data_IF_128418004782
#
_entry.id   IF_128418004782
#
_cell.length_a   1.000
_cell.length_b   1.000
_cell.length_c   1.000
_cell.angle_alpha   90.00
_cell.angle_beta   90.00
_cell.angle_gamma   90.00
#
_symmetry.space_group_name_H-M   'P 1'
#
loop_
_entity.id
_entity.type
_entity.pdbx_description
1 polymer ?
#
# COMPACT_ATOMS: atom_id res chain seq x y z
N UNK A 1 -86.33 -14.64 -20.07
CA UNK A 1 -87.46 -14.72 -19.48
C UNK A 1 -88.03 -13.43 -19.49
N UNK A 2 -88.58 -12.76 -19.89
CA UNK A 2 -89.79 -11.67 -19.68
C UNK A 2 -89.36 -10.45 -18.69
N UNK A 3 -89.77 -9.19 -18.53
CA UNK A 3 -90.81 -8.01 -19.84
C UNK A 3 -90.73 -7.18 -20.16
N UNK A 4 -91.00 -6.91 -21.30
CA UNK A 4 -92.30 -5.87 -21.78
C UNK A 4 -91.37 -4.31 -21.23
N UNK A 5 -91.36 -3.49 -22.68
CA UNK A 5 -92.17 -2.28 -23.34
C UNK A 5 -93.16 -1.85 -22.75
N UNK A 6 -93.07 -0.02 -22.95
CA UNK A 6 -92.95 1.04 -23.88
C UNK A 6 -92.95 2.46 -23.54
N UNK A 7 -92.28 3.60 -24.37
CA UNK A 7 -92.58 4.71 -24.39
C UNK A 7 -91.64 6.21 -23.28
N UNK A 8 -91.67 7.20 -23.73
CA UNK A 8 -92.00 7.89 -24.91
C UNK A 8 -91.23 8.90 -25.26
N UNK A 9 -91.43 10.01 -26.43
CA UNK A 9 -90.63 11.28 -26.58
C UNK A 9 -89.66 11.77 -27.35
N UNK A 10 -89.84 12.82 -28.22
CA UNK A 10 -88.84 13.72 -29.07
C UNK A 10 -88.63 14.88 -28.61
N UNK A 11 -87.57 15.73 -28.61
CA UNK A 11 -87.59 17.02 -29.60
C UNK A 11 -85.79 17.25 -30.12
N UNK A 12 -85.52 18.46 -30.93
CA UNK A 12 -84.57 18.82 -32.01
C UNK A 12 -83.56 19.19 -31.22
N UNK A 13 -82.24 19.45 -32.34
CA UNK A 13 -80.86 19.96 -32.25
C UNK A 13 -80.63 20.17 -33.57
N UNK A 14 -79.77 21.06 -34.01
CA UNK A 14 -78.79 21.28 -34.96
C UNK A 14 -78.87 22.16 -35.89
N UNK A 15 -77.92 22.98 -36.83
CA UNK A 15 -76.14 23.75 -36.75
C UNK A 15 -75.91 25.36 -37.07
N UNK A 16 -74.42 25.08 -36.63
CA UNK A 16 -73.67 25.49 -37.85
C UNK A 16 -73.22 27.02 -37.69
N UNK A 17 -71.95 27.08 -36.68
CA UNK A 17 -70.73 27.86 -37.60
C UNK A 17 -70.36 29.22 -38.36
N UNK A 18 -69.03 29.33 -38.50
CA UNK A 18 -67.95 30.07 -37.49
C UNK A 18 -67.32 31.33 -37.98
N UNK A 19 -66.08 31.98 -36.89
CA UNK A 19 -65.17 33.00 -37.53
C UNK A 19 -65.27 34.60 -36.73
N UNK A 20 -64.59 35.93 -36.24
CA UNK A 20 -62.50 35.24 -36.12
C UNK A 20 -62.08 36.90 -36.03
N UNK A 21 -61.07 36.86 -34.88
CA UNK A 21 -59.70 37.35 -35.32
C UNK A 21 -59.70 38.54 -34.20
N UNK A 22 -58.69 38.68 -33.23
CA UNK A 22 -57.99 39.78 -32.49
C UNK A 22 -58.42 40.40 -31.47
N UNK A 23 -57.47 40.42 -29.95
CA UNK A 23 -56.45 41.47 -29.66
C UNK A 23 -55.63 40.32 -28.74
N UNK A 24 -54.65 40.49 -28.37
CA UNK A 24 -53.79 41.67 -28.18
C UNK A 24 -53.04 41.39 -26.38
N UNK A 25 -52.74 40.77 -25.72
CA UNK A 25 -51.93 41.10 -24.73
C UNK A 25 -50.76 40.73 -25.26
N UNK A 26 -49.77 41.80 -24.83
CA UNK A 26 -48.41 41.58 -24.20
C UNK A 26 -48.08 41.06 -23.14
N UNK A 27 -47.74 39.32 -22.94
CA UNK A 27 -46.88 39.21 -21.66
C UNK A 27 -45.14 38.87 -21.92
N UNK A 28 -44.37 40.14 -21.92
CA UNK A 28 -42.89 39.67 -21.97
C UNK A 28 -42.82 38.25 -20.57
N UNK A 29 -41.45 37.84 -21.55
CA UNK A 29 -40.48 37.60 -20.75
C UNK A 29 -40.59 36.41 -19.87
N UNK A 30 -40.58 34.76 -19.84
CA UNK A 30 -40.01 34.12 -19.10
C UNK A 30 -38.58 33.29 -19.96
N UNK A 31 -38.39 33.90 -21.02
CA UNK A 31 -37.14 32.69 -21.41
C UNK A 31 -35.79 33.26 -20.81
N UNK A 32 -35.95 33.43 -19.60
CA UNK A 32 -34.06 33.20 -18.69
C UNK A 32 -33.87 32.16 -18.56
N UNK A 33 -33.92 31.66 -19.93
CA UNK A 33 -33.18 30.28 -19.64
C UNK A 33 -31.52 30.31 -20.82
N UNK A 34 -30.66 31.39 -20.42
CA UNK A 34 -29.95 31.92 -21.28
C UNK A 34 -29.10 31.11 -22.04
N UNK A 35 -29.24 30.94 -23.20
CA UNK A 35 -28.93 29.59 -24.17
C UNK A 35 -27.51 30.16 -24.45
N UNK A 36 -26.40 29.65 -23.96
CA UNK A 36 -25.15 29.94 -24.91
C UNK A 36 -24.84 29.97 -25.98
N UNK A 37 -24.66 30.85 -27.13
CA UNK A 37 -24.27 30.67 -28.56
C UNK A 37 -24.09 29.35 -29.05
N UNK A 38 -24.20 29.19 -30.21
CA UNK A 38 -24.30 27.65 -30.62
C UNK A 38 -23.16 27.09 -30.60
N UNK A 39 -21.87 28.43 -30.98
CA UNK A 39 -20.23 27.89 -30.90
C UNK A 39 -19.65 27.90 -29.89
N UNK A 40 -20.27 28.74 -28.72
CA UNK A 40 -19.63 28.47 -27.53
C UNK A 40 -20.28 27.33 -26.71
N UNK A 41 -21.39 26.98 -26.64
CA UNK A 41 -21.78 25.46 -26.32
C UNK A 41 -20.51 24.84 -27.16
N UNK A 42 -20.65 24.73 -28.40
CA UNK A 42 -19.93 23.40 -28.89
C UNK A 42 -18.44 23.82 -28.35
N UNK A 43 -18.01 24.55 -28.22
CA UNK A 43 -16.08 24.91 -27.07
C UNK A 43 -16.81 24.14 -25.69
N UNK A 44 -18.00 24.87 -25.26
CA UNK A 44 -18.13 23.84 -23.50
C UNK A 44 -18.38 22.45 -23.64
N UNK A 45 -18.68 22.22 -24.59
CA UNK A 45 -18.87 20.27 -24.51
C UNK A 45 -17.73 19.83 -25.20
N UNK A 46 -16.73 20.40 -25.74
CA UNK A 46 -15.61 19.95 -26.58
C UNK A 46 -14.62 20.01 -25.28
N UNK A 47 -14.43 20.81 -24.69
CA UNK A 47 -13.80 21.42 -23.28
C UNK A 47 -13.73 20.80 -21.67
N UNK A 48 -15.31 20.46 -21.86
CA UNK A 48 -15.73 19.52 -20.95
C UNK A 48 -15.51 18.20 -20.95
N UNK A 49 -15.49 17.51 -22.71
CA UNK A 49 -15.06 15.99 -22.44
C UNK A 49 -13.92 15.97 -22.49
N UNK A 50 -13.29 16.85 -22.57
CA UNK A 50 -10.91 16.94 -22.58
C UNK A 50 -11.16 16.66 -21.60
N UNK A 51 -11.74 18.05 -20.13
CA UNK A 51 -11.39 17.67 -18.97
C UNK A 51 -11.99 16.56 -18.07
N UNK A 52 -13.14 15.76 -18.77
CA UNK A 52 -13.21 14.67 -18.64
C UNK A 52 -12.62 13.11 -18.29
N UNK A 53 -12.20 13.33 -19.84
CA UNK A 53 -10.92 12.33 -20.55
C UNK A 53 -9.99 11.78 -19.59
N UNK A 54 -9.36 13.54 -19.40
CA UNK A 54 -8.04 13.19 -18.72
C UNK A 54 -8.54 12.97 -17.15
N UNK A 55 -9.64 13.33 -16.35
CA UNK A 55 -9.83 12.44 -14.72
C UNK A 55 -10.34 11.01 -15.02
N UNK A 56 -10.49 10.59 -15.98
CA UNK A 56 -11.29 8.99 -16.52
C UNK A 56 -9.94 8.52 -16.53
N UNK A 57 -8.91 8.66 -17.34
CA UNK A 57 -7.69 8.01 -17.92
C UNK A 57 -6.42 8.45 -16.97
N UNK A 58 -5.48 9.92 -17.02
CA UNK A 58 -4.63 10.40 -16.98
C UNK A 58 -4.55 10.54 -14.65
N UNK A 59 -5.44 11.33 -14.41
CA UNK A 59 -5.87 11.34 -13.14
C UNK A 59 -7.11 10.60 -12.45
N UNK A 60 -6.85 9.29 -13.26
CA UNK A 60 -8.21 8.39 -12.73
C UNK A 60 -7.94 8.08 -11.07
N UNK A 61 -9.31 7.55 -10.16
CA UNK A 61 -9.10 7.25 -9.19
C UNK A 61 -8.60 5.74 -8.65
N UNK A 62 -8.60 5.02 -9.95
CA UNK A 62 -8.03 3.57 -9.52
C UNK A 62 -6.64 3.57 -9.72
N UNK A 63 -5.76 4.97 -10.43
CA UNK A 63 -4.78 5.19 -10.68
C UNK A 63 -4.07 5.80 -9.26
N UNK A 64 -4.94 7.15 -8.92
CA UNK A 64 -4.23 7.58 -7.27
C UNK A 64 -4.58 6.59 -6.59
N UNK A 65 -5.38 5.97 -5.85
CA UNK A 65 -5.29 4.59 -5.25
C UNK A 65 -4.16 3.48 -5.07
N UNK A 66 -3.95 3.30 -6.76
CA UNK A 66 -2.79 2.21 -6.74
C UNK A 66 -1.47 3.07 -6.41
N UNK A 67 -1.22 4.58 -6.74
CA UNK A 67 0.07 5.27 -6.23
C UNK A 67 -0.68 5.38 -4.78
N UNK A 68 -1.15 5.53 -3.79
CA UNK A 68 -1.44 5.76 -2.71
C UNK A 68 -1.05 4.49 -2.09
N UNK A 69 -1.72 3.01 -2.60
CA UNK A 69 -1.30 1.83 -2.56
C UNK A 69 0.75 1.55 -2.28
N UNK A 70 0.98 2.37 -3.50
CA UNK A 70 2.69 1.78 -3.67
C UNK A 70 3.24 2.59 -3.19
N UNK A 71 2.49 4.14 -2.81
CA UNK A 71 3.25 4.74 -1.41
C UNK A 71 3.71 4.08 0.16
N UNK A 72 2.56 3.22 0.59
CA UNK A 72 2.29 2.99 1.96
C UNK A 72 3.04 1.59 1.20
N UNK A 73 3.45 0.78 0.33
CA UNK A 73 4.20 0.12 0.37
C UNK A 73 5.70 0.66 0.14
N UNK A 74 6.69 1.95 -0.17
CA UNK A 74 7.57 2.25 -0.15
C UNK A 74 7.67 2.82 1.32
N UNK A 75 7.09 3.43 1.76
CA UNK A 75 7.13 3.62 3.57
C UNK A 75 7.17 2.29 4.54
N UNK A 76 6.84 1.06 3.89
CA UNK A 76 7.42 0.33 4.82
C UNK A 76 8.62 -0.92 4.20
N UNK A 77 9.19 -0.40 3.00
CA UNK A 77 10.49 -0.96 2.68
C UNK A 77 11.62 -1.12 3.55
N UNK A 78 12.94 -2.06 3.35
CA UNK A 78 14.22 -1.54 3.35
C UNK A 78 14.74 -1.05 2.40
N UNK A 79 15.50 -0.29 3.08
CA UNK A 79 16.56 0.35 1.97
C UNK A 79 18.25 0.07 2.38
N UNK A 80 18.88 -0.05 0.95
CA UNK A 80 19.92 -0.23 1.18
C UNK A 80 21.10 0.66 0.22
N UNK A 81 22.63 0.44 0.54
CA UNK A 81 23.34 0.90 -0.18
C UNK A 81 24.26 -0.22 -1.45
N UNK A 82 24.12 0.01 -2.90
CA UNK A 82 24.43 -1.08 -3.63
C UNK A 82 25.75 -0.20 -3.79
N UNK A 83 27.04 -1.19 -4.19
CA UNK A 83 27.94 -0.50 -4.30
C UNK A 83 28.06 -1.31 -5.64
N UNK A 84 28.22 -0.58 -6.84
CA UNK A 84 28.72 -1.02 -8.01
C UNK A 84 29.93 -0.87 -8.72
N UNK A 85 30.91 -1.38 -9.16
CA UNK A 85 31.93 -1.13 -10.38
C UNK A 85 31.54 -0.16 -11.39
N UNK A 86 31.99 1.09 -11.44
CA UNK A 86 31.28 1.96 -12.79
C UNK A 86 31.95 1.47 -14.51
N UNK A 87 32.70 0.20 -14.18
CA UNK A 87 32.82 -0.49 -15.82
C UNK A 87 31.57 -1.54 -15.97
N UNK A 88 31.04 -1.98 -15.07
CA UNK A 88 29.54 -2.59 -15.05
C UNK A 88 28.54 -1.84 -16.09
N UNK A 89 28.44 -2.00 -17.55
CA UNK A 89 27.35 -1.85 -18.14
C UNK A 89 26.08 -2.22 -17.64
N UNK A 90 24.64 -0.88 -17.90
CA UNK A 90 23.41 -1.56 -17.86
C UNK A 90 23.33 -2.92 -18.31
N UNK A 91 23.20 -3.73 -17.75
CA UNK A 91 22.77 -5.48 -18.52
C UNK A 91 23.72 -6.58 -18.20
N UNK A 92 24.54 -6.65 -17.95
CA UNK A 92 25.15 -7.45 -17.39
C UNK A 92 24.75 -8.09 -16.18
N UNK A 93 23.85 -9.43 -16.96
CA UNK A 93 22.92 -10.03 -15.63
C UNK A 93 24.11 -11.50 -15.02
N UNK A 94 25.33 -11.27 -14.44
CA UNK A 94 26.15 -11.67 -13.50
C UNK A 94 25.51 -11.63 -12.22
N UNK A 95 25.02 -12.46 -11.39
CA UNK A 95 24.77 -12.37 -10.19
C UNK A 95 26.40 -11.48 -9.31
N UNK A 96 26.33 -10.11 -9.02
CA UNK A 96 27.32 -9.46 -8.43
C UNK A 96 27.64 -10.24 -6.86
N UNK A 97 28.31 -11.17 -6.74
CA UNK A 97 29.33 -11.27 -5.66
C UNK A 97 30.42 -10.44 -5.67
N UNK A 98 29.75 -9.15 -5.51
CA UNK A 98 30.98 -8.00 -4.83
C UNK A 98 32.08 -8.73 -3.78
N UNK A 99 32.85 -8.86 -4.59
CA UNK A 99 33.68 -9.65 -3.81
C UNK A 99 34.27 -8.99 -2.17
N UNK A 100 33.95 -9.71 -1.30
CA UNK A 100 34.01 -8.91 0.14
C UNK A 100 35.49 -8.14 0.04
N UNK A 101 35.87 -8.47 -0.46
CA UNK A 101 37.65 -7.32 -0.56
C UNK A 101 37.07 -5.83 -0.80
N UNK A 102 35.94 -5.23 -1.88
CA UNK A 102 35.47 -3.98 -2.30
C UNK A 102 34.98 -3.57 -0.98
N UNK A 103 34.50 -4.06 0.30
CA UNK A 103 34.34 -3.23 1.63
C UNK A 103 35.44 -3.12 2.55
N UNK A 104 36.51 -3.71 2.47
CA UNK A 104 37.98 -3.73 2.71
C UNK A 104 38.86 -2.90 2.33
N UNK A 105 38.15 -2.21 1.48
CA UNK A 105 38.91 -0.78 0.51
C UNK A 105 38.27 0.31 0.80
N UNK A 106 36.70 0.50 1.33
CA UNK A 106 36.24 1.65 2.03
C UNK A 106 36.75 2.00 2.92
N UNK A 107 37.05 3.08 3.35
CA UNK A 107 36.65 3.68 4.41
C UNK A 107 35.70 3.40 5.38
N UNK A 108 35.45 2.81 6.61
CA UNK A 108 34.20 2.59 7.43
C UNK A 108 33.66 3.86 7.74
N UNK A 109 34.38 4.77 8.36
CA UNK A 109 33.03 6.29 9.33
C UNK A 109 33.20 7.14 7.57
N UNK A 110 33.66 6.89 6.43
CA UNK A 110 33.11 7.47 5.20
C UNK A 110 32.08 6.63 4.55
N UNK A 111 32.07 5.53 4.89
CA UNK A 111 30.79 4.91 4.91
C UNK A 111 29.99 5.00 5.83
N UNK A 112 30.08 5.39 6.95
CA UNK A 112 28.87 5.19 7.70
C UNK A 112 28.24 7.07 8.00
N UNK A 113 29.12 7.65 7.19
CA UNK A 113 28.68 9.10 6.73
C UNK A 113 27.51 9.34 5.24
N UNK A 114 28.11 8.00 4.31
CA UNK A 114 27.19 7.79 3.46
C UNK A 114 25.81 7.08 3.95
N UNK A 115 25.89 6.04 5.21
CA UNK A 115 24.68 5.30 5.60
C UNK A 115 23.87 7.10 5.79
N UNK A 116 24.15 7.56 6.59
CA UNK A 116 23.58 8.96 7.30
C UNK A 116 22.98 9.74 5.52
N UNK A 117 23.83 10.11 4.41
CA UNK A 117 23.48 10.41 3.47
C UNK A 117 22.32 10.15 3.15
N UNK A 118 21.95 8.34 2.43
CA UNK A 118 21.26 7.98 1.93
C UNK A 118 20.16 7.83 2.84
N UNK A 119 20.37 7.83 4.73
CA UNK A 119 18.87 7.41 5.21
C UNK A 119 18.41 8.85 4.89
N UNK A 120 18.69 10.37 4.82
CA UNK A 120 18.24 11.47 4.72
C UNK A 120 17.61 11.62 3.37
N UNK A 121 18.19 11.12 2.09
CA UNK A 121 17.72 11.15 1.13
C UNK A 121 16.32 10.39 1.12
N UNK A 122 16.32 9.16 1.11
CA UNK A 122 15.17 8.36 1.56
C UNK A 122 14.09 8.71 2.60
N UNK A 123 14.42 9.82 3.44
CA UNK A 123 13.52 9.66 4.16
C UNK A 123 12.99 11.51 2.99
N UNK A 124 13.61 12.11 2.69
CA UNK A 124 13.09 13.29 1.35
C UNK A 124 12.31 12.87 0.50
N UNK A 125 12.77 11.77 0.07
CA UNK A 125 11.92 11.01 -1.15
C UNK A 125 10.55 10.80 -1.23
N UNK A 126 10.74 9.78 0.13
CA UNK A 126 9.49 9.77 0.72
C UNK A 126 8.45 10.56 0.76
N UNK A 127 8.82 11.77 1.63
CA UNK A 127 8.27 13.06 2.16
C UNK A 127 7.70 13.23 0.84
N UNK A 128 8.51 13.58 -0.25
CA UNK A 128 8.30 14.95 -1.73
C UNK A 128 7.19 13.73 -2.19
N UNK A 129 7.45 12.21 -2.12
CA UNK A 129 6.50 11.07 -2.88
C UNK A 129 5.06 11.49 -2.03
N UNK A 130 4.97 11.61 -1.47
CA UNK A 130 3.56 12.14 -0.30
C UNK A 130 3.48 13.47 -0.76
N UNK A 131 4.11 14.28 -0.73
CA UNK A 131 3.91 15.98 -1.26
C UNK A 131 2.80 15.76 -2.34
N UNK A 132 3.54 15.44 -3.44
CA UNK A 132 3.36 15.55 -4.73
C UNK A 132 1.79 14.75 -4.96
N UNK A 133 1.40 13.40 -4.28
CA UNK A 133 0.05 12.36 -4.36
C UNK A 133 -1.10 13.08 -3.80
N UNK A 134 -0.72 14.38 -2.60
CA UNK A 134 -1.42 15.11 -2.12
C UNK A 134 -1.79 16.17 -3.43
N UNK A 135 -1.02 16.73 -3.63
CA UNK A 135 -1.34 17.39 -4.67
C UNK A 135 -2.18 16.96 -5.76
N UNK A 136 -1.88 16.21 -6.54
CA UNK A 136 -2.62 15.22 -7.27
C UNK A 136 -3.73 15.09 -7.09
N UNK A 137 -4.04 14.49 -5.47
CA UNK A 137 -5.66 14.24 -5.26
C UNK A 137 -6.55 15.85 -5.18
N UNK A 138 -5.94 16.75 -4.60
CA UNK A 138 -6.24 17.95 -4.36
C UNK A 138 -6.91 18.57 -5.50
N UNK A 139 -5.75 18.83 -6.46
CA UNK A 139 -5.85 19.01 -8.25
C UNK A 139 -7.44 18.04 -8.97
N UNK A 140 -7.11 16.88 -8.48
CA UNK A 140 -8.03 16.07 -9.14
C UNK A 140 -9.63 16.76 -8.33
N UNK A 141 -9.41 17.13 -7.06
CA UNK A 141 -10.64 17.68 -6.68
C UNK A 141 -11.16 18.81 -6.72
N UNK A 142 -10.51 19.88 -7.25
CA UNK A 142 -10.51 21.10 -8.07
C UNK A 142 -11.05 21.28 -9.43
N UNK A 143 -11.03 20.01 -9.93
CA UNK A 143 -11.15 19.81 -11.82
C UNK A 143 -12.43 18.73 -11.30
N UNK A 144 -12.57 18.08 -10.53
CA UNK A 144 -13.82 17.17 -10.68
C UNK A 144 -14.89 18.55 -10.33
N UNK A 145 -14.64 18.83 -8.98
CA UNK A 145 -15.85 20.31 -8.94
C UNK A 145 -16.30 21.05 -9.71
N UNK A 146 -15.38 21.80 -11.18
CA UNK A 146 -15.64 22.35 -12.57
C UNK A 146 -16.38 21.64 -12.85
N UNK A 147 -16.75 20.58 -12.77
CA UNK A 147 -17.57 19.73 -13.68
C UNK A 147 -19.02 19.36 -12.90
N UNK A 148 -18.94 19.62 -12.24
CA UNK A 148 -19.90 19.82 -11.45
C UNK A 148 -21.06 21.27 -11.30
N UNK A 149 -20.14 22.71 -12.00
CA UNK A 149 -20.84 23.48 -12.09
C UNK A 149 -21.76 23.81 -13.01
N UNK A 150 -23.20 23.79 -12.74
CA UNK A 150 -24.38 24.10 -13.60
C UNK A 150 -24.40 25.65 -14.69
N UNK A 151 -23.07 26.49 -13.99
CA UNK A 151 -23.29 27.32 -15.40
C UNK A 151 -21.59 27.16 -15.85
N UNK A 152 -21.84 27.13 -17.41
CA UNK A 152 -20.99 27.00 -18.80
C UNK A 152 -19.85 28.47 -18.60
N UNK A 153 -20.78 29.66 -18.20
CA UNK A 153 -19.61 30.66 -18.42
C UNK A 153 -18.46 30.59 -18.04
N UNK A 154 -18.56 30.56 -16.67
CA UNK A 154 -17.30 30.95 -15.76
C UNK A 154 -16.31 30.04 -16.04
N UNK A 155 -16.42 28.54 -16.64
CA UNK A 155 -15.63 27.61 -17.00
C UNK A 155 -15.17 27.73 -18.42
N UNK A 156 -15.91 28.54 -19.07
CA UNK A 156 -15.55 28.87 -21.01
C UNK A 156 -14.50 30.35 -20.27
N UNK A 157 -14.78 31.06 -19.77
CA UNK A 157 -13.96 32.00 -19.35
C UNK A 157 -12.44 32.39 -18.71
N UNK A 158 -12.46 30.84 -17.85
CA UNK A 158 -11.53 30.27 -16.66
C UNK A 158 -10.78 29.42 -17.59
N UNK A 159 -10.70 28.76 -19.01
CA UNK A 159 -10.46 27.82 -19.35
C UNK A 159 -8.99 27.26 -19.33
N UNK A 160 -8.13 28.93 -19.93
CA UNK A 160 -6.90 28.67 -20.17
C UNK A 160 -5.95 28.51 -18.59
N UNK A 161 -6.84 28.92 -17.45
CA UNK A 161 -6.13 28.48 -16.25
C UNK A 161 -6.70 27.06 -15.67
N UNK A 162 -7.71 26.61 -16.46
CA UNK A 162 -7.57 25.00 -16.78
C UNK A 162 -6.74 24.09 -17.54
N UNK A 163 -6.03 24.52 -18.34
CA UNK A 163 -5.24 24.20 -19.48
C UNK A 163 -4.42 23.77 -18.21
N UNK A 164 -3.93 25.08 -17.96
CA UNK A 164 -2.18 25.35 -17.30
C UNK A 164 -2.31 24.38 -15.88
N UNK A 165 -3.49 24.45 -15.47
CA UNK A 165 -3.58 23.08 -14.11
C UNK A 165 -3.10 21.75 -14.77
N UNK A 166 -4.08 21.52 -16.10
CA UNK A 166 -3.89 20.28 -16.53
C UNK A 166 -2.63 19.88 -16.90
N UNK A 167 -1.82 20.82 -17.48
CA UNK A 167 -0.75 20.61 -17.61
C UNK A 167 0.29 20.52 -16.64
N UNK A 168 0.22 21.39 -15.46
CA UNK A 168 1.10 21.19 -14.42
C UNK A 168 1.22 19.96 -13.63
N UNK A 169 -0.88 19.12 -13.19
CA UNK A 169 -0.77 17.98 -12.26
C UNK A 169 -0.51 16.91 -13.69
N UNK A 170 -0.15 17.21 -14.76
CA UNK A 170 0.79 16.12 -15.41
C UNK A 170 2.27 16.10 -15.45
N UNK A 171 3.06 17.38 -15.15
CA UNK A 171 3.62 17.32 -14.61
C UNK A 171 4.70 16.82 -13.15
N UNK A 172 3.55 16.76 -12.20
CA UNK A 172 3.30 16.43 -10.95
C UNK A 172 3.35 14.81 -10.98
N UNK A 173 2.63 14.40 -12.15
CA UNK A 173 2.61 12.92 -11.97
C UNK A 173 3.65 12.50 -12.60
N UNK A 174 4.43 13.27 -13.87
CA UNK A 174 6.22 13.31 -14.22
C UNK A 174 7.05 12.75 -12.84
N UNK A 175 6.80 14.14 -12.55
CA UNK A 175 7.74 14.37 -11.07
C UNK A 175 7.64 12.88 -10.07
N UNK A 176 6.32 12.63 -9.87
CA UNK A 176 5.81 11.51 -8.71
C UNK A 176 6.85 10.03 -9.45
N UNK A 177 6.11 10.06 -10.67
CA UNK A 177 6.72 8.51 -11.43
C UNK A 177 8.37 8.74 -11.60
N UNK A 178 8.99 9.81 -11.67
CA UNK A 178 10.64 9.48 -12.09
C UNK A 178 11.48 9.23 -10.39
N UNK A 179 10.28 9.90 -9.53
CA UNK A 179 10.86 9.47 -7.73
C UNK A 179 10.46 8.32 -7.38
N UNK A 180 9.10 7.43 -7.96
CA UNK A 180 9.28 6.26 -7.08
C UNK A 180 10.30 4.81 -7.43
N UNK A 181 11.27 5.14 -7.87
CA UNK A 181 12.54 4.46 -7.71
C UNK A 181 13.73 5.39 -7.28
N UNK A 182 14.30 4.67 -6.30
CA UNK A 182 15.21 5.38 -5.70
C UNK A 182 16.57 5.69 -6.07
N UNK A 183 17.05 6.64 -6.57
CA UNK A 183 18.04 7.13 -7.50
C UNK A 183 19.73 6.83 -7.05
N UNK A 184 20.38 7.40 -7.80
CA UNK A 184 22.01 7.59 -7.39
C UNK A 184 21.86 7.65 -5.72
N UNK A 185 23.18 7.74 -5.22
CA UNK A 185 23.29 8.49 -4.13
C UNK A 185 24.53 9.20 -4.14
N UNK A 186 24.15 10.66 -4.25
CA UNK A 186 25.56 11.83 -4.42
C UNK A 186 26.59 11.71 -3.23
N UNK A 187 27.75 11.25 -3.99
CA UNK A 187 28.65 10.97 -3.61
C UNK A 187 29.83 12.15 -3.68
N UNK A 188 29.70 13.09 -3.06
CA UNK A 188 30.71 14.29 -2.87
C UNK A 188 32.31 13.64 -2.25
N UNK A 189 32.92 12.85 -1.98
CA UNK A 189 34.20 12.30 -1.32
C UNK A 189 34.56 10.79 -1.80
N UNK A 190 35.70 10.84 -1.82
CA UNK A 190 36.10 9.21 -2.39
C UNK A 190 35.83 8.23 -1.57
N UNK A 191 35.21 7.39 -1.03
CA UNK A 191 34.74 6.50 -0.46
C UNK A 191 36.14 5.20 0.02
N UNK A 192 36.61 5.06 -1.01
CA UNK A 192 38.34 4.33 -1.14
C UNK A 192 39.61 5.10 -0.35
N UNK A 193 40.11 4.35 0.94
CA UNK A 193 41.10 5.00 1.19
C UNK A 193 42.81 4.92 0.22
N UNK A 194 43.33 6.25 -0.18
CA UNK A 194 44.27 6.19 -0.67
C UNK A 194 45.65 5.87 -0.04
N UNK A 195 45.44 4.20 0.42
CA UNK A 195 46.45 3.60 0.28
C UNK A 195 47.33 2.77 -0.47
N UNK A 196 48.38 2.96 -0.95
CA UNK A 196 48.94 3.10 -1.97
C UNK A 196 49.29 1.61 -2.68
N UNK A 197 48.46 1.76 -3.57
CA UNK A 197 48.45 0.52 -4.77
C UNK A 197 47.87 1.19 -5.60
N UNK A 198 48.46 0.76 -7.56
CA UNK A 198 47.97 1.01 -8.73
C UNK A 198 46.49 0.55 -8.58
N UNK A 199 45.59 1.75 -9.51
CA UNK A 199 44.45 1.63 -10.20
C UNK A 199 42.96 1.27 -8.99
N UNK A 200 42.95 2.68 -8.01
CA UNK A 200 42.20 2.00 -7.20
C UNK A 200 40.85 2.09 -7.89
N UNK A 201 39.47 1.27 -7.74
CA UNK A 201 38.21 0.58 -8.47
C UNK A 201 37.58 2.02 -8.32
N UNK A 202 37.12 2.40 -9.24
CA UNK A 202 35.84 3.46 -9.61
C UNK A 202 34.81 2.71 -9.36
N UNK A 203 33.97 2.75 -7.89
CA UNK A 203 33.02 2.44 -7.55
C UNK A 203 31.64 3.43 -7.63
N UNK A 204 30.42 3.36 -7.76
CA UNK A 204 29.33 4.00 -7.94
C UNK A 204 28.55 3.63 -6.75
N UNK A 205 27.66 4.53 -5.90
CA UNK A 205 26.79 3.95 -5.09
C UNK A 205 25.26 4.03 -5.90
N UNK A 206 24.70 3.04 -5.04
CA UNK A 206 22.96 3.35 -5.69
C UNK A 206 22.34 2.95 -4.16
N UNK A 207 21.22 4.00 -3.96
CA UNK A 207 19.81 2.99 -3.15
C UNK A 207 19.53 1.82 -3.90
N UNK A 208 18.90 1.35 -2.99
CA UNK A 208 18.35 0.05 -3.56
C UNK A 208 17.35 -0.37 -2.24
N UNK A 209 15.86 -0.67 -2.76
CA UNK A 209 14.65 -0.79 -2.17
C UNK A 209 14.39 -2.49 -2.13
N UNK A 210 14.22 -2.98 -0.90
CA UNK A 210 13.58 -4.45 -0.69
C UNK A 210 12.03 -4.32 0.17
N UNK A 211 11.20 -5.31 -0.68
CA UNK A 211 9.92 -5.12 -0.25
C UNK A 211 9.68 -5.00 1.27
N UNK A 212 8.81 -4.92 2.07
CA UNK A 212 8.98 -5.61 3.05
C UNK A 212 8.76 -6.60 3.32
N UNK A 213 8.98 -7.71 5.21
CA UNK A 213 8.90 -8.49 5.46
C UNK A 213 7.34 -8.42 5.90
N UNK A 214 6.20 -9.40 5.79
CA UNK A 214 5.05 -9.26 6.13
C UNK A 214 4.50 -10.82 6.88
N UNK A 215 4.23 -10.80 8.02
CA UNK A 215 3.24 -12.14 8.64
C UNK A 215 2.76 -12.52 7.60
N UNK A 216 2.32 -13.70 7.46
CA UNK A 216 1.27 -14.70 6.62
C UNK A 216 0.12 -14.47 8.32
N UNK A 217 -0.76 -13.74 8.22
CA UNK A 217 -1.42 -13.83 9.14
C UNK A 217 -2.51 -15.12 9.05
N UNK A 218 -2.65 -15.98 7.84
CA UNK A 218 -3.71 -17.25 7.80
C UNK A 218 -2.41 -18.48 8.51
N UNK A 219 -1.46 -18.72 7.78
CA UNK A 219 -1.08 -19.51 8.24
C UNK A 219 -0.08 -19.76 9.54
N UNK A 220 0.23 -17.97 10.04
CA UNK A 220 0.68 -18.01 11.59
C UNK A 220 -0.41 -18.40 13.00
N UNK A 221 -0.01 -19.75 13.36
CA UNK A 221 -0.99 -19.96 14.27
C UNK A 221 -0.63 -20.25 15.61
N UNK A 222 -1.25 -20.10 16.69
CA UNK A 222 -0.79 -20.34 18.14
C UNK A 222 -1.99 -21.60 18.16
N UNK A 223 -1.08 -22.75 19.64
CA UNK A 223 -1.48 -23.56 20.08
C UNK A 223 -1.39 -23.28 21.01
N UNK A 224 -1.13 -24.53 22.23
CA UNK A 224 -1.18 -24.63 23.70
C UNK A 224 -0.26 -24.04 24.59
N UNK A 225 1.06 -24.10 23.86
CA UNK A 225 2.47 -23.93 24.55
C UNK A 225 3.31 -23.48 23.26
N UNK A 226 3.05 -22.87 22.28
CA UNK A 226 3.85 -22.82 21.06
C UNK A 226 3.13 -22.00 20.38
N UNK A 227 3.51 -21.82 19.42
CA UNK A 227 3.29 -20.77 17.77
C UNK A 227 3.65 -21.06 16.36
N UNK A 228 3.55 -21.39 15.54
CA UNK A 228 4.03 -21.36 13.96
C UNK A 228 4.28 -20.49 13.81
N UNK A 229 5.04 -19.74 13.55
CA UNK A 229 4.93 -18.55 12.26
C UNK A 229 5.69 -18.66 10.96
N UNK A 230 4.64 -17.86 10.09
CA UNK A 230 5.42 -17.89 8.81
C UNK A 230 5.31 -16.63 8.30
N UNK A 231 6.15 -16.07 7.50
CA UNK A 231 6.27 -14.31 6.87
C UNK A 231 6.57 -14.46 5.32
N UNK A 232 6.54 -13.62 4.25
CA UNK A 232 6.94 -13.33 3.10
C UNK A 232 7.37 -12.38 2.72
N UNK A 233 8.41 -11.87 2.04
CA UNK A 233 8.65 -10.95 1.44
C UNK A 233 7.49 -10.75 0.00
N UNK A 234 7.02 -9.54 0.22
CA UNK A 234 5.85 -9.58 -0.80
C UNK A 234 6.06 -9.29 -2.56
N UNK A 235 7.39 -9.16 -3.06
CA UNK A 235 7.56 -9.36 -4.63
C UNK A 235 9.31 -9.95 -4.22
N UNK A 236 9.68 -11.20 -4.88
CA UNK A 236 11.53 -11.65 -4.61
C UNK A 236 11.43 -12.66 -3.44
N UNK A 237 12.36 -14.01 -4.02
CA UNK A 237 13.09 -14.92 -3.36
C UNK A 237 14.19 -15.14 -4.05
N UNK A 238 15.11 -14.54 -4.36
CA UNK A 238 16.61 -15.07 -5.03
C UNK A 238 17.42 -14.83 -4.45
N UNK A 239 17.81 -14.84 -3.07
CA UNK A 239 18.76 -14.68 -2.50
C UNK A 239 18.43 -14.92 -0.64
N UNK A 240 19.36 -15.78 0.70
CA UNK A 240 19.31 -16.05 1.79
C UNK A 240 19.18 -14.71 2.60
N UNK A 241 18.29 -14.01 2.94
CA UNK A 241 18.11 -13.36 4.05
C UNK A 241 17.96 -13.65 5.31
N UNK A 242 18.77 -13.01 6.27
CA UNK A 242 18.65 -12.81 7.83
C UNK A 242 17.51 -12.33 8.08
N UNK A 243 16.32 -12.30 9.16
CA UNK A 243 15.68 -11.95 9.76
C UNK A 243 15.87 -11.83 11.26
N UNK A 244 15.09 -10.49 12.09
CA UNK A 244 15.06 -10.53 13.51
C UNK A 244 14.30 -11.03 13.58
N UNK A 245 13.24 -12.04 14.18
CA UNK A 245 11.84 -12.20 14.86
C UNK A 245 12.42 -11.99 16.53
N UNK A 246 11.20 -10.84 17.25
CA UNK A 246 10.95 -10.85 18.54
C UNK A 246 9.71 -11.39 19.45
N UNK A 247 9.56 -11.73 20.12
CA UNK A 247 8.39 -11.90 20.52
C UNK A 247 8.49 -11.66 22.32
N UNK A 248 7.31 -11.20 22.75
CA UNK A 248 7.00 -10.99 24.17
C UNK A 248 5.34 -11.14 24.72
N UNK A 249 5.28 -11.56 25.77
CA UNK A 249 3.96 -11.47 26.42
C UNK A 249 3.35 -10.36 27.08
N UNK A 250 2.44 -9.97 26.50
CA UNK A 250 2.11 -8.47 26.31
C UNK A 250 1.68 -8.31 27.79
N UNK A 251 0.59 -8.81 28.30
CA UNK A 251 0.37 -9.09 30.01
C UNK A 251 0.52 -9.93 31.23
N UNK A 252 2.27 -9.91 31.58
CA UNK A 252 2.43 -10.42 32.55
C UNK A 252 2.22 -9.75 33.75
N UNK A 253 1.77 -11.11 34.44
CA UNK A 253 1.17 -11.00 35.85
C UNK A 253 2.04 -11.13 37.11
N UNK A 254 3.29 -11.96 36.69
CA UNK A 254 4.06 -12.36 37.66
C UNK A 254 5.70 -11.78 36.97
N UNK A 255 6.79 -11.87 37.38
CA UNK A 255 8.01 -11.98 37.66
C UNK A 255 8.89 -12.37 36.89
N UNK A 256 8.49 -13.96 36.74
CA UNK A 256 8.88 -15.08 36.16
C UNK A 256 7.93 -14.72 34.73
N UNK A 257 6.50 -14.24 34.35
CA UNK A 257 6.14 -13.86 33.33
C UNK A 257 7.00 -12.88 32.44
N UNK A 258 7.58 -12.23 33.04
CA UNK A 258 8.10 -10.94 32.47
C UNK A 258 9.60 -11.59 31.47
N UNK A 259 10.01 -12.63 32.05
CA UNK A 259 10.91 -13.24 30.81
C UNK A 259 10.25 -14.10 29.55
N UNK A 260 9.33 -13.77 29.48
CA UNK A 260 8.68 -14.51 28.43
C UNK A 260 8.87 -13.16 27.28
N UNK A 261 10.05 -13.44 26.99
CA UNK A 261 10.56 -12.65 25.62
C UNK A 261 11.54 -13.12 25.59
N UNK A 262 12.10 -12.34 23.81
CA UNK A 262 13.05 -13.13 23.33
C UNK A 262 13.49 -12.43 21.85
N UNK A 263 14.78 -12.64 21.41
CA UNK A 263 15.29 -11.94 20.02
C UNK A 263 15.69 -13.26 19.82
N UNK A 264 15.44 -13.59 18.33
CA UNK A 264 16.05 -14.53 17.51
C UNK A 264 16.50 -14.10 15.89
N UNK A 265 17.77 -14.73 15.17
CA UNK A 265 18.07 -14.92 14.25
C UNK A 265 17.48 -15.70 13.54
N UNK A 266 16.63 -15.45 12.11
CA UNK A 266 15.67 -16.48 11.46
C UNK A 266 16.61 -16.37 10.08
N UNK A 267 17.09 -17.56 9.38
CA UNK A 267 17.41 -17.18 8.10
C UNK A 267 16.51 -18.10 6.97
N UNK A 268 15.23 -18.14 7.96
CA UNK A 268 14.09 -19.03 6.59
C UNK A 268 13.00 -18.01 6.90
N UNK A 269 11.76 -18.25 6.32
CA UNK A 269 10.53 -17.41 5.76
C UNK A 269 9.55 -17.96 6.96
N UNK A 270 9.77 -18.74 7.81
CA UNK A 270 9.12 -19.51 9.30
C UNK A 270 9.77 -19.87 10.27
N UNK A 271 9.74 -20.17 11.47
CA UNK A 271 9.82 -20.65 12.73
C UNK A 271 8.48 -20.73 13.89
N UNK A 272 9.14 -21.76 14.33
CA UNK A 272 8.50 -22.18 15.36
C UNK A 272 8.67 -22.01 17.12
N UNK A 273 8.17 -21.24 17.64
CA UNK A 273 8.48 -20.29 19.18
C UNK A 273 7.95 -21.57 19.89
N UNK A 274 8.79 -22.32 20.96
CA UNK A 274 8.26 -23.31 21.68
C UNK A 274 8.16 -22.77 22.88
N UNK A 275 7.63 -23.70 24.17
CA UNK A 275 8.15 -22.78 25.74
C UNK A 275 7.34 -21.98 26.09
N UNK A 276 5.84 -21.63 25.42
CA UNK A 276 5.27 -20.04 25.81
C UNK A 276 4.27 -20.58 26.64
N UNK A 277 3.39 -19.85 27.30
CA UNK A 277 2.56 -20.12 28.10
C UNK A 277 1.43 -20.14 27.91
N UNK A 278 0.70 -21.21 28.08
CA UNK A 278 -0.72 -21.18 27.63
C UNK A 278 -1.39 -20.34 28.29
N UNK A 279 -3.04 -20.32 27.53
CA UNK A 279 -3.89 -18.47 27.59
C UNK A 279 -3.44 -17.44 28.04
N UNK A 280 -2.10 -17.19 26.94
CA UNK A 280 -1.86 -16.13 27.32
C UNK A 280 -1.37 -15.22 25.83
N UNK A 281 -1.23 -13.91 25.83
CA UNK A 281 -1.29 -12.76 24.63
C UNK A 281 0.33 -12.31 24.27
N UNK A 282 0.32 -12.76 23.08
CA UNK A 282 1.86 -13.01 22.37
C UNK A 282 2.03 -11.75 21.60
N UNK A 283 2.79 -10.68 21.58
CA UNK A 283 3.21 -9.97 20.31
C UNK A 283 4.12 -10.53 19.66
N UNK A 284 4.13 -10.50 18.42
CA UNK A 284 5.32 -11.40 17.78
C UNK A 284 5.72 -10.30 16.65
N UNK A 285 7.28 -9.76 16.25
CA UNK A 285 7.36 -8.86 15.40
C UNK A 285 8.63 -9.37 14.59
N UNK A 286 8.60 -9.16 13.19
CA UNK A 286 9.70 -9.57 12.45
C UNK A 286 9.59 -8.44 11.73
N UNK A 287 11.03 -7.90 11.39
CA UNK A 287 12.08 -7.29 10.55
C UNK A 287 13.50 -7.97 9.63
N UNK A 288 14.25 -7.29 9.01
CA UNK A 288 15.29 -8.05 8.87
C UNK A 288 16.27 -8.04 9.56
N UNK A 289 17.29 -8.51 9.93
CA UNK A 289 18.30 -8.76 10.47
C UNK A 289 19.35 -7.45 10.03
N UNK A 290 20.33 -6.47 10.61
CA UNK A 290 20.42 -5.33 10.54
C UNK A 290 21.83 -5.93 9.92
N UNK A 291 22.23 -5.39 8.73
CA UNK A 291 23.42 -5.58 7.67
C UNK A 291 24.14 -4.30 7.49
N UNK A 292 25.48 -4.64 7.57
CA UNK A 292 26.16 -3.37 7.00
C UNK A 292 25.38 -2.37 5.91
N UNK A 293 25.47 -2.67 4.97
CA UNK A 293 24.54 -1.88 3.53
C UNK A 293 23.33 -1.33 4.46
N UNK A 294 22.76 -1.60 5.23
CA UNK A 294 20.75 -0.91 5.74
C UNK A 294 21.49 0.45 5.78
N UNK A 295 20.06 1.34 5.00
CA UNK A 295 20.22 2.77 5.36
C UNK A 295 18.84 3.44 6.01
N UNK A 296 17.93 2.55 5.73
CA UNK A 296 16.56 3.30 6.55
C UNK A 296 15.40 1.74 6.31
N UNK A 297 15.36 1.38 7.66
CA UNK A 297 14.11 0.46 7.92
C UNK A 297 13.17 0.97 8.94
N UNK A 298 12.52 1.45 8.58
CA UNK A 298 11.13 2.12 9.82
C UNK A 298 10.52 0.74 9.78
N UNK A 299 10.26 -0.10 8.84
CA UNK A 299 9.28 -1.49 9.15
C UNK A 299 9.80 -2.05 9.79
N UNK A 300 8.86 -2.81 10.69
CA UNK A 300 8.29 -4.33 11.72
C UNK A 300 7.08 -4.07 11.56
N UNK A 301 7.11 -5.47 10.89
CA UNK A 301 5.41 -5.95 10.69
C UNK A 301 5.35 -6.84 12.50
N UNK A 302 4.19 -6.69 12.75
CA UNK A 302 3.39 -7.22 14.08
C UNK A 302 2.51 -8.34 13.78
N UNK A 303 2.50 -8.93 15.20
CA UNK A 303 1.44 -10.23 14.75
C UNK A 303 1.05 -10.35 16.31
N UNK A 304 -0.80 -10.34 16.99
CA UNK A 304 -0.59 -10.78 18.03
C UNK A 304 -1.53 -11.96 17.80
N UNK A 305 -0.99 -13.21 18.82
CA UNK A 305 -1.45 -14.30 18.83
C UNK A 305 -1.72 -14.39 20.20
N UNK A 306 -3.11 -15.68 20.12
CA UNK A 306 -2.92 -16.10 21.87
C UNK A 306 -3.23 -16.94 21.91
N UNK A 307 -2.09 -18.46 22.64
CA UNK A 307 -1.52 -19.69 23.32
C UNK A 307 -3.01 -19.83 23.49
N UNK A 308 -3.73 -21.38 23.43
CA UNK A 308 -4.54 -22.26 23.81
C UNK A 308 -4.47 -22.42 25.50
N UNK A 309 -5.58 -22.57 25.87
CA UNK A 309 -6.10 -22.92 27.39
C UNK A 309 -5.05 -24.64 27.00
N UNK A 310 -4.14 -24.87 28.26
CA UNK A 310 -3.91 -26.22 28.69
C UNK A 310 -4.97 -27.19 29.05
N UNK A 311 -4.85 -28.58 29.04
CA UNK A 311 -5.86 -29.11 29.33
C UNK A 311 -5.98 -28.93 30.70
N UNK A 312 -7.43 -29.15 31.57
CA UNK A 312 -7.62 -28.65 32.73
C UNK A 312 -6.71 -29.51 33.66
N UNK A 313 -6.01 -29.05 34.50
CA UNK A 313 -5.45 -29.72 35.69
C UNK A 313 -6.53 -30.75 36.85
N UNK A 314 -7.11 -31.37 36.22
CA UNK A 314 -7.99 -32.05 36.63
C UNK A 314 -8.27 -33.89 36.10
N UNK A 315 -7.40 -34.48 35.61
CA UNK A 315 -7.53 -35.91 35.11
C UNK A 315 -6.27 -36.60 35.70
N UNK A 316 -5.60 -36.59 36.33
CA UNK A 316 -4.84 -37.53 37.09
C UNK A 316 -5.05 -38.92 36.56
N UNK A 317 -4.40 -39.73 35.87
CA UNK A 317 -4.48 -40.87 35.77
C UNK A 317 -5.03 -41.75 36.98
N UNK A 318 -6.18 -42.24 36.83
CA UNK A 318 -7.04 -43.15 37.26
C UNK A 318 -6.29 -44.12 38.06
N UNK A 319 -5.66 -44.59 39.03
CA UNK A 319 -4.78 -45.84 39.54
C UNK A 319 -5.95 -47.11 39.43
N UNK A 320 -6.33 -47.92 38.52
CA UNK A 320 -7.21 -48.50 38.61
C UNK A 320 -6.65 -49.70 39.66
N UNK A 321 -7.19 -49.93 40.90
CA UNK A 321 -6.71 -50.75 41.91
C UNK A 321 -7.34 -51.87 41.64
N UNK A 322 -5.84 -52.79 41.41
CA UNK A 322 -5.82 -54.23 42.12
C UNK A 322 -7.26 -54.98 42.43
N UNK A 323 -6.96 -56.08 42.10
CA UNK A 323 -7.49 -57.25 43.41
C UNK A 323 -7.59 -58.75 42.43
N UNK A 324 -6.52 -59.35 42.05
CA UNK A 324 -6.55 -61.08 42.33
C UNK A 324 -6.74 -61.66 41.56
N UNK A 325 -6.55 -62.95 41.61
CA UNK A 325 -5.54 -64.25 41.91
C UNK A 325 -5.00 -65.45 41.24
N UNK A 326 -4.01 -65.86 41.64
CA UNK A 326 -3.26 -66.14 42.52
C UNK A 326 -1.69 -67.07 41.87
N UNK A 327 -0.86 -67.27 42.51
CA UNK A 327 0.36 -68.16 42.58
C UNK A 327 -0.17 -69.59 41.85
N UNK A 328 0.68 -70.04 40.48
CA UNK A 328 1.38 -71.37 41.12
C UNK A 328 2.16 -71.63 39.84
N UNK A 329 3.59 -72.36 40.52
CA UNK A 329 4.84 -72.26 40.00
C UNK A 329 5.43 -73.67 38.95
N UNK A 330 6.70 -74.28 38.86
CA UNK A 330 7.64 -73.61 37.89
C UNK A 330 8.12 -74.99 36.82
N UNK A 331 9.08 -74.94 36.25
CA UNK A 331 10.46 -75.72 36.28
C UNK A 331 10.88 -75.82 34.76
N UNK A 332 12.29 -75.48 34.35
CA UNK A 332 12.92 -76.37 33.62
C UNK A 332 12.41 -76.70 31.84
N UNK A 333 13.40 -76.86 30.87
CA UNK A 333 14.78 -76.39 31.03
C UNK A 333 15.20 -75.37 30.01
#
# INVERSE_FOLDING_TARGET
>A
MNFQVTGLGLDKMKLDSPQSFLDQEEVEEAEDGQLLEPEAWRTYVERRNALQEFLTSDLSPHLLKRHHARMELLKKCSYYIEILPKHLALGDQNPLVLPTTMFQLIDPWKFQRMKKVGAAQTKIQLLLLGDLLEQLDHGRSELDALLESPDPRPFLAGWGLVEQRLADLSAVMDSFLAMMVPGRLHVKHRLVSDIGATKIPHIRLMLSTKMPVMFDRKESVAHQDWVSLRWFVTIQQAVPEQFELRYKLLDPRTQQECMQCGIIPVAACAFDIRNLLPNRAYKFTVKRAESYTLVYEPWRDSLTLHTRPGPPEGLAPSRLGKLGLSLTTPSER
#
